data_IF_668559228433
#
_entry.id   IF_668559228433
#
_cell.length_a   1.000
_cell.length_b   1.000
_cell.length_c   1.000
_cell.angle_alpha   90.00
_cell.angle_beta   90.00
_cell.angle_gamma   90.00
#
_symmetry.space_group_name_H-M   'P 1'
#
loop_
_entity.id
_entity.type
_entity.pdbx_description
1 polymer ?
#
# COMPACT_ATOMS: atom_id res chain seq x y z
N UNK A 1 17.73 -20.42 0.90
CA UNK A 1 16.43 -20.34 0.35
C UNK A 1 15.91 -19.07 0.28
N UNK A 2 15.49 -18.84 -0.88
CA UNK A 2 15.28 -17.37 -1.31
C UNK A 2 13.63 -17.04 -1.25
N UNK A 3 13.44 -15.87 -0.54
CA UNK A 3 12.95 -15.17 -0.17
C UNK A 3 11.38 -14.88 -1.60
N UNK A 4 10.13 -15.32 -1.47
CA UNK A 4 9.30 -14.95 -2.23
C UNK A 4 9.63 -13.09 -2.22
N UNK A 5 9.56 -13.35 -3.85
CA UNK A 5 9.35 -11.31 -3.90
C UNK A 5 7.86 -11.38 -5.18
N UNK A 6 7.31 -10.70 -4.31
CA UNK A 6 5.95 -10.28 -4.71
C UNK A 6 5.27 -8.76 -4.88
N UNK A 7 4.66 -8.11 -5.82
CA UNK A 7 4.33 -5.97 -5.66
C UNK A 7 3.07 -6.66 -5.45
N UNK A 8 2.49 -5.65 -4.81
CA UNK A 8 1.35 -5.53 -4.46
C UNK A 8 0.72 -3.90 -5.07
N UNK A 9 -0.52 -3.77 -5.90
CA UNK A 9 -0.66 -2.95 -6.08
C UNK A 9 -1.93 -2.47 -5.64
N UNK A 10 -2.52 -1.41 -4.63
CA UNK A 10 -3.84 -1.12 -4.12
C UNK A 10 -4.16 0.03 -4.90
N UNK A 11 -5.34 0.26 -5.43
CA UNK A 11 -5.58 1.65 -6.15
C UNK A 11 -7.57 1.71 -5.00
N UNK A 12 -7.60 2.82 -5.29
CA UNK A 12 -8.97 3.44 -4.81
C UNK A 12 -9.36 5.27 -4.85
N UNK A 13 -10.54 5.50 -4.24
CA UNK A 13 -10.85 6.59 -4.23
C UNK A 13 -10.56 7.55 -3.19
N UNK A 14 -9.87 8.89 -2.96
CA UNK A 14 -9.20 8.96 -1.75
C UNK A 14 -10.71 9.64 -0.82
N UNK A 15 -10.38 8.95 0.65
CA UNK A 15 -11.53 9.72 1.55
C UNK A 15 -12.38 7.59 1.65
N UNK A 16 -11.98 7.07 0.87
CA UNK A 16 -12.13 5.71 1.30
C UNK A 16 -11.37 4.83 2.14
N UNK A 17 -9.65 5.38 2.77
CA UNK A 17 -9.42 4.12 3.62
C UNK A 17 -7.91 3.50 2.76
N UNK A 18 -7.48 3.64 1.43
CA UNK A 18 -6.63 3.13 0.44
C UNK A 18 -5.21 2.58 1.38
N UNK A 19 -5.20 4.46 1.92
CA UNK A 19 -3.85 4.54 2.26
C UNK A 19 -3.93 4.01 3.95
N UNK A 20 -4.66 3.80 4.64
CA UNK A 20 -4.93 2.92 5.74
C UNK A 20 -4.79 1.57 5.61
N UNK A 21 -5.62 0.41 4.74
CA UNK A 21 -5.40 -0.21 4.04
C UNK A 21 -3.92 -0.82 3.81
N UNK A 22 -3.17 0.60 3.09
CA UNK A 22 -2.03 -0.52 2.25
C UNK A 22 -0.96 -0.22 3.98
N UNK A 23 -1.16 0.69 4.64
CA UNK A 23 -0.30 1.18 5.90
C UNK A 23 0.01 -0.82 6.85
N UNK A 24 -1.81 -1.38 7.63
CA UNK A 24 -2.12 -2.50 7.71
C UNK A 24 -2.02 -3.60 6.53
N UNK A 25 -1.70 -3.28 5.17
CA UNK A 25 -1.15 -4.79 4.88
C UNK A 25 0.42 -4.80 5.18
N UNK A 26 1.49 -3.28 5.04
CA UNK A 26 2.98 -3.78 5.13
C UNK A 26 2.96 -3.96 6.57
N UNK A 27 2.51 -3.70 7.64
CA UNK A 27 2.61 -4.08 9.06
C UNK A 27 2.32 -5.79 9.23
N UNK A 28 1.63 -6.16 8.27
CA UNK A 28 1.44 -7.74 8.09
C UNK A 28 1.90 -8.20 7.61
N UNK A 29 2.63 -8.20 6.09
CA UNK A 29 3.60 -8.35 6.08
C UNK A 29 5.11 -8.14 6.43
N UNK A 30 5.73 -7.14 7.61
CA UNK A 30 6.72 -6.86 7.97
C UNK A 30 6.43 -8.13 9.20
N UNK A 31 5.41 -7.64 9.95
CA UNK A 31 5.22 -9.30 10.39
C UNK A 31 5.20 -10.88 10.37
N UNK A 32 5.07 -11.01 9.26
CA UNK A 32 5.16 -11.62 8.74
C UNK A 32 7.03 -12.52 7.87
N UNK A 33 7.82 -11.33 8.49
CA UNK A 33 9.34 -11.46 8.14
C UNK A 33 9.50 -11.15 6.73
N UNK A 34 8.89 -10.37 5.85
CA UNK A 34 9.22 -9.90 4.70
C UNK A 34 9.92 -8.68 5.15
N UNK A 35 10.65 -7.94 3.80
CA UNK A 35 11.05 -7.04 3.82
C UNK A 35 10.24 -5.95 2.54
N UNK A 36 9.87 -4.88 2.88
CA UNK A 36 8.44 -4.25 2.31
C UNK A 36 8.88 -2.69 2.00
N UNK A 37 8.75 -2.73 0.86
CA UNK A 37 9.09 -1.19 0.38
C UNK A 37 7.58 -0.59 -0.08
N UNK A 38 7.32 0.14 0.86
CA UNK A 38 6.05 1.09 0.53
C UNK A 38 6.10 2.63 -0.54
N UNK A 39 5.54 2.73 -1.80
CA UNK A 39 5.74 3.50 -2.21
C UNK A 39 4.29 4.35 -2.98
N UNK A 40 3.87 5.73 -2.00
CA UNK A 40 2.97 5.82 -2.22
C UNK A 40 2.86 7.61 -3.19
N UNK A 41 1.56 7.65 -4.27
CA UNK A 41 1.63 8.71 -4.65
C UNK A 41 0.43 9.23 -4.37
N UNK A 42 0.42 10.78 -3.52
CA UNK A 42 -0.37 11.29 -2.69
C UNK A 42 -0.86 12.43 -3.75
N UNK A 43 -1.40 12.44 -4.86
CA UNK A 43 -2.84 13.72 -5.21
C UNK A 43 -3.16 14.66 -4.05
N UNK A 44 -2.97 15.05 -4.42
CA UNK A 44 -3.72 16.26 -3.49
C UNK A 44 -5.38 15.74 -3.32
N UNK A 45 -5.87 14.90 -3.96
CA UNK A 45 -7.02 14.29 -3.97
C UNK A 45 -7.71 13.78 -2.71
N UNK A 46 -7.61 14.43 -1.56
CA UNK A 46 -8.12 14.02 -0.42
C UNK A 46 -9.55 13.65 -0.42
N UNK A 47 -10.79 14.13 -1.20
CA UNK A 47 -11.72 14.07 -1.54
C UNK A 47 -12.23 13.64 -2.82
N UNK A 48 -12.35 12.10 -3.49
CA UNK A 48 -13.39 11.88 -4.94
C UNK A 48 -11.92 11.83 -5.68
N UNK A 49 -11.32 11.82 -5.88
CA UNK A 49 -10.08 11.72 -6.23
C UNK A 49 -8.96 10.14 -6.63
N UNK A 50 -8.42 9.65 -7.45
CA UNK A 50 -7.61 8.52 -7.90
C UNK A 50 -6.64 8.42 -7.07
N UNK A 51 -6.22 7.45 -5.92
CA UNK A 51 -5.57 7.25 -5.04
C UNK A 51 -4.99 5.80 -5.29
N UNK A 52 -3.29 5.60 -5.63
CA UNK A 52 -3.04 4.25 -6.11
C UNK A 52 -1.39 4.41 -4.97
N UNK A 53 -1.34 2.93 -4.35
CA UNK A 53 -0.21 2.72 -3.90
C UNK A 53 0.35 1.86 -3.84
N UNK A 54 1.80 1.25 -4.27
CA UNK A 54 2.63 0.52 -4.38
C UNK A 54 3.15 -0.08 -3.38
N UNK A 55 3.10 -1.51 -2.99
CA UNK A 55 3.64 -2.12 -1.97
C UNK A 55 4.76 -3.26 -2.26
#
# INVERSE_FOLDING_TARGET
MSVPKGDVFLAGVGGQGTLLASEVLCDAFLLSGFDVKKSEVHGMAQRGGSVTTHL
#
